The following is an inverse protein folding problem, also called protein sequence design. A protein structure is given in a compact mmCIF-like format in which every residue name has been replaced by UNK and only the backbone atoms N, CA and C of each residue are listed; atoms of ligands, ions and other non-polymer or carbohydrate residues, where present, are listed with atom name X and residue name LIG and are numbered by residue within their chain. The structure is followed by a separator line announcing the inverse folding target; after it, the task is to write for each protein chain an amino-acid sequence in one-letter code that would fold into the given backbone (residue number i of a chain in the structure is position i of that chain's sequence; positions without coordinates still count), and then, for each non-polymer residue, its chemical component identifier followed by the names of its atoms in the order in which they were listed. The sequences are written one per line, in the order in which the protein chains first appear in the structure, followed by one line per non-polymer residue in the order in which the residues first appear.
data_IF_334857891643
#
_entry.id   IF_334857891643
#
_cell.length_a   1.000
_cell.length_b   1.000
_cell.length_c   1.000
_cell.angle_alpha   90.00
_cell.angle_beta   90.00
_cell.angle_gamma   90.00
#
_symmetry.space_group_name_H-M   'P 1'
#
loop_
_entity.id
_entity.type
_entity.pdbx_description
1 polymer ?
#
# COMPACT_ATOMS: atom_id res chain seq x y z
N UNK A 1 -7.27 -29.53 12.50
CA UNK A 1 -7.15 -29.07 11.26
C UNK A 1 -6.81 -27.76 10.96
N UNK A 2 -5.47 -27.71 9.63
CA UNK A 2 -4.78 -26.95 9.14
C UNK A 2 -5.55 -25.44 8.50
N UNK A 3 -6.37 -24.38 9.33
CA UNK A 3 -6.72 -23.18 8.77
C UNK A 3 -6.16 -23.00 7.20
N UNK A 4 -6.58 -23.07 6.05
CA UNK A 4 -6.23 -22.56 4.91
C UNK A 4 -5.22 -21.11 4.82
N UNK A 5 -3.96 -20.49 4.37
CA UNK A 5 -3.44 -19.21 5.05
C UNK A 5 -4.04 -17.81 3.97
N UNK A 6 -4.48 -18.69 2.89
CA UNK A 6 -5.49 -16.63 2.90
C UNK A 6 -6.40 -16.64 3.60
N UNK A 7 -7.33 -17.87 4.20
CA UNK A 7 -8.59 -17.71 4.78
C UNK A 7 -7.74 -17.07 6.21
N UNK A 8 -7.28 -17.03 6.61
CA UNK A 8 -6.32 -16.55 8.10
C UNK A 8 -6.41 -15.39 7.62
N UNK A 9 -5.05 -14.93 6.97
CA UNK A 9 -4.76 -13.31 6.09
C UNK A 9 -5.98 -12.58 5.73
N UNK A 10 -7.11 -13.04 5.66
CA UNK A 10 -8.27 -12.47 4.76
C UNK A 10 -9.75 -12.00 6.22
N UNK A 11 -9.48 -13.32 6.96
CA UNK A 11 -9.85 -12.82 8.42
C UNK A 11 -9.66 -11.73 9.11
N UNK A 12 -8.31 -11.86 9.40
CA UNK A 12 -7.17 -11.19 9.72
C UNK A 12 -7.51 -9.58 9.41
N UNK A 13 -7.41 -9.50 8.00
CA UNK A 13 -7.70 -8.01 7.43
C UNK A 13 -9.14 -7.44 8.15
N UNK A 14 -10.10 -8.24 7.99
CA UNK A 14 -11.70 -8.07 8.26
C UNK A 14 -11.73 -7.37 10.16
N UNK A 15 -10.19 -8.40 10.81
CA UNK A 15 -10.37 -8.09 12.17
C UNK A 15 -9.91 -6.45 12.28
N UNK A 16 -8.39 -6.14 11.66
CA UNK A 16 -8.25 -5.24 11.61
C UNK A 16 -8.92 -3.96 11.25
N UNK A 17 -9.64 -4.55 10.03
CA UNK A 17 -10.25 -2.90 9.91
C UNK A 17 -11.35 -2.66 10.01
N UNK A 18 -12.54 -3.13 10.73
CA UNK A 18 -13.09 -3.21 12.14
C UNK A 18 -12.24 -2.76 13.29
N UNK A 19 -11.29 -2.76 13.72
CA UNK A 19 -10.90 -2.47 14.68
C UNK A 19 -10.27 -1.27 14.71
N UNK A 20 -9.81 -0.75 13.59
CA UNK A 20 -8.93 0.84 12.58
C UNK A 20 -10.46 1.59 12.44
N UNK A 21 -11.58 0.67 12.53
CA UNK A 21 -13.13 1.73 12.05
C UNK A 21 -13.47 2.37 13.14
N UNK A 22 -13.70 0.79 14.09
CA UNK A 22 -14.30 1.75 15.65
C UNK A 22 -13.22 2.32 16.48
N UNK A 23 -11.71 1.93 16.92
CA UNK A 23 -11.05 2.67 17.46
C UNK A 23 -10.75 4.24 16.77
N UNK A 24 -11.06 4.68 15.39
CA UNK A 24 -10.67 5.96 14.71
C UNK A 24 -11.31 7.36 15.39
N UNK A 25 -12.51 7.28 16.19
CA UNK A 25 -12.86 8.41 16.94
C UNK A 25 -11.90 8.46 18.37
N UNK A 26 -11.69 7.75 18.72
CA UNK A 26 -11.08 7.62 19.91
C UNK A 26 -9.32 7.52 19.96
N UNK A 27 -9.19 7.48 19.24
CA UNK A 27 -7.02 7.19 18.71
C UNK A 27 -7.09 8.81 18.18
N UNK A 28 -6.18 9.74 18.70
CA UNK A 28 -5.74 10.80 18.13
C UNK A 28 -5.01 10.74 16.75
N UNK A 29 -4.33 11.57 15.71
CA UNK A 29 -3.53 11.06 15.16
C UNK A 29 -1.89 10.99 15.62
N UNK A 30 -1.37 9.95 15.29
CA UNK A 30 -0.90 8.67 15.91
C UNK A 30 0.51 8.25 14.72
N UNK A 31 1.49 7.76 14.79
CA UNK A 31 2.65 7.24 14.00
C UNK A 31 2.14 5.59 14.21
N UNK A 32 1.54 5.26 15.05
CA UNK A 32 1.45 3.58 15.33
C UNK A 32 -0.01 3.10 14.70
N UNK A 33 -1.20 3.22 14.19
CA UNK A 33 -2.31 2.63 14.27
C UNK A 33 -2.85 3.82 12.87
N UNK A 34 -3.47 2.94 12.36
CA UNK A 34 -4.53 3.78 11.24
C UNK A 34 -3.47 3.46 9.82
N UNK A 35 -4.67 3.95 9.36
CA UNK A 35 -4.10 4.99 7.69
C UNK A 35 -3.62 6.15 7.56
N UNK A 36 -2.45 6.31 7.66
CA UNK A 36 -1.60 6.74 7.40
C UNK A 36 -0.72 7.49 6.48
N UNK A 37 -1.61 8.78 5.66
CA UNK A 37 -1.15 9.61 4.31
C UNK A 37 -0.84 10.93 5.30
N UNK A 38 0.37 11.71 4.53
CA UNK A 38 0.15 13.10 5.21
C UNK A 38 -0.70 13.89 5.00
N UNK A 39 -1.74 13.32 4.15
CA UNK A 39 -3.43 14.06 4.29
C UNK A 39 -4.12 13.97 5.31
N UNK A 40 -3.68 12.82 5.71
CA UNK A 40 -4.76 12.53 6.81
C UNK A 40 -4.58 13.25 8.01
N UNK A 41 -3.18 13.86 8.41
CA UNK A 41 -2.41 14.41 9.79
C UNK A 41 -2.89 16.18 9.44
N UNK A 42 -3.99 16.36 8.55
CA UNK A 42 -4.23 17.88 8.26
C UNK A 42 -5.05 18.12 9.41
N UNK A 43 -6.19 17.68 9.69
CA UNK A 43 -6.96 17.56 10.95
C UNK A 43 -6.95 16.27 11.73
N UNK A 44 -7.46 16.75 12.85
CA UNK A 44 -8.10 15.45 13.73
C UNK A 44 -9.61 15.01 12.86
N UNK A 45 -10.25 15.82 12.33
CA UNK A 45 -11.35 15.41 11.88
C UNK A 45 -11.02 14.40 10.31
N UNK A 46 -10.35 14.96 9.84
CA UNK A 46 -9.70 14.45 8.20
C UNK A 46 -9.15 13.12 8.98
N UNK A 47 -8.37 12.87 10.06
CA UNK A 47 -7.96 11.60 10.24
C UNK A 47 -9.03 10.67 10.95
N UNK A 48 -9.49 11.14 11.85
CA UNK A 48 -11.10 9.99 12.29
C UNK A 48 -11.59 10.04 11.04
N UNK A 49 -11.96 10.48 10.16
CA UNK A 49 -12.79 10.70 8.91
C UNK A 49 -12.09 9.21 7.96
N UNK A 50 -10.69 9.77 7.72
CA UNK A 50 -9.91 8.81 6.43
C UNK A 50 -9.99 7.45 7.52
N UNK A 51 -9.08 7.26 8.74
CA UNK A 51 -9.40 6.20 9.45
C UNK A 51 -10.52 5.59 9.24
N UNK A 52 -11.62 6.14 9.77
CA UNK A 52 -12.90 5.06 9.74
C UNK A 52 -13.55 4.67 8.05
N UNK A 53 -13.64 5.15 7.06
CA UNK A 53 -13.74 5.05 5.59
C UNK A 53 -12.58 3.85 5.52
N UNK A 54 -11.14 3.97 5.57
CA UNK A 54 -10.12 3.24 5.51
C UNK A 54 -10.06 1.70 6.62
N UNK A 55 -10.75 1.77 7.34
CA UNK A 55 -10.96 0.65 8.40
C UNK A 55 -12.36 0.16 7.63
N UNK A 56 -13.35 0.51 7.33
CA UNK A 56 -14.43 -0.03 7.01
C UNK A 56 -14.55 -0.80 5.28
N UNK A 57 -13.38 -0.27 4.89
CA UNK A 57 -13.59 -0.80 3.46
C UNK A 57 -12.64 -1.58 3.16
N UNK A 58 -11.38 -1.74 4.19
CA UNK A 58 -10.59 -3.15 4.54
C UNK A 58 -11.49 -4.18 5.47
N UNK A 59 -12.30 -3.69 5.77
CA UNK A 59 -13.14 -4.71 6.70
C UNK A 59 -14.04 -5.57 5.85
N UNK A 60 -14.35 -4.57 4.85
CA UNK A 60 -15.18 -5.08 3.20
C UNK A 60 -14.42 -5.77 2.36
N UNK A 61 -13.49 -5.37 2.45
CA UNK A 61 -12.16 -6.46 1.47
C UNK A 61 -12.48 -7.56 2.49
N UNK A 62 -12.00 -7.84 3.35
CA UNK A 62 -11.14 -9.11 3.91
C UNK A 62 -12.74 -10.05 4.38
N UNK A 63 -13.83 -9.18 4.36
CA UNK A 63 -15.14 -10.08 4.37
C UNK A 63 -15.26 -10.73 2.50
N UNK A 64 -15.01 -9.70 1.54
CA UNK A 64 -15.14 -10.67 0.48
C UNK A 64 -14.05 -11.45 0.21
N UNK A 65 -12.63 -11.25 0.51
CA UNK A 65 -11.10 -11.97 0.15
C UNK A 65 -11.79 -13.94 1.20
N UNK A 66 -12.26 -13.15 2.59
CA UNK A 66 -13.19 -14.67 3.20
C UNK A 66 -13.83 -15.72 2.38
N UNK A 67 -14.84 -14.96 1.63
CA UNK A 67 -15.62 -15.43 0.88
C UNK A 67 -15.44 -16.47 0.05
N UNK A 68 -14.45 -15.65 -0.76
CA UNK A 68 -13.79 -16.22 -1.91
C UNK A 68 -13.09 -17.90 -1.60
N UNK A 69 -12.11 -16.83 -0.31
CA UNK A 69 -11.28 -18.56 0.13
C UNK A 69 -12.15 -19.70 0.36
N UNK A 70 -13.58 -19.34 1.19
CA UNK A 70 -14.29 -20.77 1.26
C UNK A 70 -14.72 -21.64 0.07
N UNK A 71 -14.69 -20.52 -1.26
CA UNK A 71 -14.80 -20.89 -2.36
C UNK A 71 -14.00 -22.10 -3.16
N UNK A 72 -12.73 -21.20 -3.12
CA UNK A 72 -11.05 -22.20 -3.24
C UNK A 72 -10.31 -21.03 -2.73
N UNK A 73 -9.57 -21.57 -1.83
CA UNK A 73 -8.23 -21.05 -1.27
C UNK A 73 -7.43 -19.97 -2.89
N UNK A 74 -7.33 -20.32 -3.92
CA UNK A 74 -6.62 -19.17 -4.25
C UNK A 74 -7.53 -18.14 -5.36
N UNK A 75 -8.79 -18.42 -5.02
CA UNK A 75 -9.80 -16.98 -5.41
C UNK A 75 -9.84 -16.26 -4.36
N UNK A 76 -9.60 -16.47 -3.45
CA UNK A 76 -9.12 -15.16 -2.01
C UNK A 76 -7.97 -14.01 -2.14
N UNK A 77 -7.02 -15.04 -2.47
CA UNK A 77 -5.70 -14.55 -2.98
C UNK A 77 -5.62 -13.30 -3.99
N UNK A 78 -6.37 -13.92 -5.04
CA UNK A 78 -6.79 -13.22 -6.15
C UNK A 78 -7.80 -11.68 -6.17
N UNK A 79 -8.95 -12.10 -5.05
CA UNK A 79 -9.42 -10.80 -4.65
C UNK A 79 -8.62 -9.45 -3.95
N UNK A 80 -7.71 -10.42 -3.43
CA UNK A 80 -6.75 -9.51 -2.20
C UNK A 80 -5.51 -8.86 -3.22
N UNK A 81 -5.18 -9.80 -4.69
CA UNK A 81 -4.31 -8.79 -5.09
C UNK A 81 -4.70 -7.86 -5.93
N UNK A 82 -5.59 -8.36 -6.73
CA UNK A 82 -6.19 -6.98 -7.16
C UNK A 82 -7.39 -5.64 -6.36
N UNK A 83 -7.62 -6.14 -5.37
CA UNK A 83 -8.76 -5.09 -4.86
C UNK A 83 -7.72 -4.45 -3.74
N UNK A 84 -6.61 -4.68 -3.27
CA UNK A 84 -5.56 -4.08 -2.69
C UNK A 84 -4.79 -2.90 -2.57
N UNK A 85 -4.18 -2.73 -3.51
CA UNK A 85 -3.88 -1.76 -4.41
C UNK A 85 -4.46 -0.85 -4.68
N UNK A 86 -5.92 -1.51 -5.39
CA UNK A 86 -6.79 -0.65 -6.16
C UNK A 86 -7.42 0.76 -5.12
N UNK A 87 -7.88 -0.29 -3.36
CA UNK A 87 -8.55 0.27 -2.57
C UNK A 87 -7.23 1.15 -2.26
N UNK A 88 -5.97 0.93 -1.97
CA UNK A 88 -5.38 1.68 -0.93
C UNK A 88 -5.38 2.85 -1.84
N UNK A 89 -4.82 3.05 -3.36
CA UNK A 89 -4.92 4.11 -4.52
C UNK A 89 -6.16 5.50 -4.24
N UNK A 90 -7.35 4.52 -3.86
CA UNK A 90 -8.75 5.14 -3.84
C UNK A 90 -9.05 5.89 -2.41
N UNK A 91 -8.25 4.71 -1.25
CA UNK A 91 -8.06 5.56 -0.27
C UNK A 91 -7.09 6.80 0.05
N UNK A 92 -5.76 6.66 -1.14
CA UNK A 92 -4.93 7.92 -1.12
C UNK A 92 -6.07 9.07 -1.91
N UNK A 93 -6.44 9.16 -2.57
CA UNK A 93 -7.21 10.05 -3.49
C UNK A 93 -8.14 10.89 -2.16
N UNK A 94 -8.90 9.66 -2.14
CA UNK A 94 -9.73 10.01 -0.88
C UNK A 94 -9.35 11.05 0.37
N UNK A 95 -8.43 10.51 0.86
CA UNK A 95 -7.86 11.17 1.86
C UNK A 95 -6.99 12.70 1.25
N UNK A 96 -6.80 13.12 0.37
CA UNK A 96 -6.22 13.91 -0.23
C UNK A 96 -7.61 15.17 -0.32
N UNK A 97 -8.31 14.74 -1.54
CA UNK A 97 -9.65 15.46 -1.43
C UNK A 97 -9.92 15.79 -0.18
N UNK A 98 -10.34 15.01 1.28
CA UNK A 98 -10.80 15.24 2.17
C UNK A 98 -9.94 16.35 3.09
N UNK A 99 -8.39 16.15 2.76
CA UNK A 99 -7.79 17.52 3.31
C UNK A 99 -7.82 18.48 2.50
N UNK A 100 -7.97 18.93 0.98
CA UNK A 100 -8.36 20.00 0.83
C UNK A 100 -9.41 20.72 0.67
N UNK A 101 -10.48 19.73 1.48
CA UNK A 101 -12.06 20.15 1.72
C UNK A 101 -11.72 20.72 3.35
N UNK A 102 -10.78 20.56 3.78
CA UNK A 102 -10.60 20.82 5.19
C UNK A 102 -9.77 22.13 5.35
N UNK A 103 -8.97 22.16 4.40
CA UNK A 103 -8.08 23.52 4.44
C UNK A 103 -8.80 24.53 3.34
N UNK A 104 -9.75 24.47 3.05
CA UNK A 104 -10.37 25.50 1.92
C UNK A 104 -11.56 25.95 3.26
N UNK A 105 -11.97 24.70 4.06
CA UNK A 105 -13.19 25.46 5.05
C UNK A 105 -12.19 26.19 6.83
N UNK A 106 -11.33 25.57 6.93
CA UNK A 106 -10.33 26.27 8.00
C UNK A 106 -9.00 26.38 7.18
N UNK A 107 -9.08 28.12 6.21
CA UNK A 107 -7.73 28.04 5.67
C UNK A 107 -6.55 28.29 7.53
N UNK A 108 -5.38 27.85 7.16
CA UNK A 108 -3.97 28.11 7.51
C UNK A 108 -4.03 29.57 8.39
N UNK A 109 -3.71 29.76 9.73
CA UNK A 109 -3.58 31.36 10.24
C UNK A 109 -2.12 31.26 9.27
N UNK A 110 -1.79 32.43 9.29
CA UNK A 110 -0.33 32.90 8.00
C UNK A 110 0.82 32.57 9.65
N UNK A 111 1.72 31.64 9.02
CA UNK A 111 2.91 31.04 10.39
C UNK A 111 2.63 29.82 11.19
N UNK A 112 1.10 29.34 10.87
CA UNK A 112 0.55 27.92 11.32
C UNK A 112 0.75 26.98 9.98
N UNK A 113 1.92 26.86 9.67
CA UNK A 113 2.11 25.32 8.58
C UNK A 113 2.69 26.04 7.13
N UNK A 114 3.17 27.26 7.18
CA UNK A 114 3.70 27.79 6.10
C UNK A 114 5.29 27.16 5.86
N UNK A 115 5.10 25.95 6.37
CA UNK A 115 6.35 25.33 5.73
C UNK A 115 7.28 25.43 4.36
N UNK A 116 8.09 24.69 4.36
CA UNK A 116 8.76 25.31 2.58
C UNK A 116 8.06 23.72 1.87
N UNK A 117 7.39 24.37 0.76
CA UNK A 117 6.36 23.37 -0.46
C UNK A 117 7.63 22.47 -0.46
N UNK A 118 7.23 20.72 -0.43
CA UNK A 118 7.96 19.44 -0.45
C UNK A 118 8.16 19.79 -2.04
N UNK A 119 9.65 19.32 -1.84
CA UNK A 119 10.06 19.35 -3.28
C UNK A 119 9.96 18.08 -3.41
N UNK A 120 9.39 17.57 -5.22
CA UNK A 120 9.41 16.53 -5.61
C UNK A 120 11.25 15.25 -5.13
N UNK A 121 10.40 14.05 -5.21
CA UNK A 121 11.58 12.99 -4.88
C UNK A 121 12.08 13.05 -6.76
N UNK A 122 13.51 13.19 -5.99
CA UNK A 122 14.26 12.94 -7.33
C UNK A 122 14.10 11.17 -8.00
N UNK A 123 14.70 10.44 -6.95
CA UNK A 123 14.55 9.18 -7.48
C UNK A 123 13.40 9.02 -8.41
N UNK A 124 12.27 9.97 -8.09
CA UNK A 124 10.99 9.05 -8.52
C UNK A 124 10.91 9.04 -10.15
N UNK A 125 11.88 9.99 -10.57
CA UNK A 125 12.18 10.01 -12.14
C UNK A 125 12.58 8.84 -12.55
N UNK A 126 13.68 8.23 -12.07
CA UNK A 126 14.60 7.34 -12.20
C UNK A 126 13.64 6.15 -12.01
N UNK A 127 12.78 5.70 -11.17
CA UNK A 127 11.99 4.57 -10.73
C UNK A 127 10.80 4.52 -11.49
N UNK A 128 10.27 5.91 -12.08
CA UNK A 128 9.43 5.27 -13.03
C UNK A 128 9.50 4.53 -13.98
N UNK A 129 10.55 4.98 -14.70
CA UNK A 129 11.08 4.16 -16.49
C UNK A 129 11.49 3.25 -15.95
N UNK A 130 11.93 2.70 -14.98
CA UNK A 130 12.85 1.44 -14.75
C UNK A 130 11.77 0.11 -14.30
N UNK A 131 10.09 0.88 -13.54
CA UNK A 131 8.98 -0.06 -13.56
C UNK A 131 8.28 -0.33 -14.58
N UNK A 132 8.37 0.80 -15.52
CA UNK A 132 7.86 0.97 -16.59
C UNK A 132 8.97 -0.47 -17.64
N UNK A 133 9.75 -0.54 -17.87
CA UNK A 133 10.79 -1.43 -18.39
C UNK A 133 10.32 -2.91 -17.52
N UNK A 134 9.87 -2.90 -16.23
CA UNK A 134 10.01 -4.06 -15.78
C UNK A 134 8.19 -4.60 -16.19
N UNK A 135 7.66 -4.16 -16.18
CA UNK A 135 6.47 -4.34 -16.85
C UNK A 135 5.85 -5.07 -18.31
N UNK A 136 7.02 -4.50 -19.22
CA UNK A 136 7.12 -4.81 -20.53
C UNK A 136 8.13 -6.03 -20.31
N UNK A 137 9.02 -6.43 -19.87
CA UNK A 137 9.72 -7.28 -19.31
C UNK A 137 8.84 -8.57 -19.18
N UNK A 138 8.02 -8.12 -18.14
CA UNK A 138 7.10 -9.21 -17.16
C UNK A 138 6.07 -9.50 -18.62
N UNK A 139 5.56 -8.82 -19.35
CA UNK A 139 4.19 -9.06 -20.25
C UNK A 139 5.09 -9.99 -21.45
N UNK A 140 6.31 -9.93 -21.76
CA UNK A 140 6.75 -10.36 -22.76
C UNK A 140 6.96 -12.07 -22.53
N UNK A 141 7.55 -12.40 -21.12
CA UNK A 141 7.53 -13.64 -20.11
C UNK A 141 6.51 -14.07 -20.33
N UNK A 142 5.23 -13.52 -19.53
CA UNK A 142 3.50 -14.39 -19.79
C UNK A 142 3.38 -14.51 -21.59
N UNK A 143 3.80 -13.57 -22.15
CA UNK A 143 3.08 -14.26 -23.34
C UNK A 143 3.86 -15.30 -24.22
N UNK A 144 4.51 -15.55 -23.43
CA UNK A 144 5.32 -17.11 -24.00
C UNK A 144 5.63 -17.94 -23.11
N UNK A 145 4.51 -18.16 -21.89
CA UNK A 145 4.61 -19.34 -21.00
C UNK A 145 3.14 -20.04 -21.62
N UNK A 146 3.57 -21.24 -21.66
CA UNK A 146 2.28 -22.56 -21.64
C UNK A 146 0.95 -22.25 -20.92
N UNK A 147 -0.05 -22.77 -21.18
CA UNK A 147 -1.33 -22.30 -20.86
C UNK A 147 -1.86 -23.33 -19.58
N UNK A 148 -0.89 -24.24 -19.70
CA UNK A 148 -1.10 -25.33 -18.76
C UNK A 148 -1.24 -25.37 -16.96
N UNK A 149 -1.40 -23.80 -16.46
CA UNK A 149 -1.47 -23.46 -15.31
C UNK A 149 -2.21 -22.41 -15.01
N UNK A 150 -3.15 -22.16 -15.48
CA UNK A 150 -4.19 -20.95 -15.96
C UNK A 150 -4.28 -20.32 -14.77
N UNK A 151 -4.96 -20.89 -13.74
CA UNK A 151 -5.02 -20.50 -12.39
C UNK A 151 -4.14 -19.47 -11.92
N UNK A 152 -3.29 -20.70 -11.57
CA UNK A 152 -2.12 -20.28 -10.30
C UNK A 152 -0.87 -19.51 -11.16
N UNK A 153 -0.80 -19.47 -12.29
CA UNK A 153 -0.73 -18.13 -13.65
C UNK A 153 -1.32 -16.69 -13.48
N UNK A 154 -2.66 -16.69 -13.31
CA UNK A 154 -3.76 -16.05 -13.03
C UNK A 154 -2.95 -15.08 -11.51
N UNK A 155 -2.84 -15.64 -10.85
CA UNK A 155 -2.71 -15.59 -9.26
C UNK A 155 -1.02 -15.00 -9.52
N UNK A 156 0.02 -15.30 -9.91
CA UNK A 156 0.83 -14.47 -10.04
C UNK A 156 0.74 -13.41 -11.04
N UNK A 157 -0.15 -13.11 -11.97
CA UNK A 157 -0.19 -12.16 -12.81
C UNK A 157 -0.68 -11.00 -11.70
N UNK A 158 -1.81 -11.44 -11.04
CA UNK A 158 -2.38 -10.73 -10.01
C UNK A 158 -1.60 -9.66 -9.29
N UNK A 159 -0.85 -10.51 -8.61
CA UNK A 159 0.31 -10.44 -7.40
C UNK A 159 1.24 -9.10 -8.11
N UNK A 160 2.02 -9.71 -9.60
CA UNK A 160 2.68 -8.63 -10.20
C UNK A 160 1.97 -7.20 -10.40
N UNK A 161 0.92 -7.35 -11.31
CA UNK A 161 0.15 -5.91 -11.43
C UNK A 161 -0.09 -5.37 -10.03
N UNK A 162 -0.36 -5.90 -8.73
CA UNK A 162 -1.33 -5.60 -7.78
C UNK A 162 0.14 -4.73 -7.17
N UNK A 163 1.92 -4.98 -7.00
CA UNK A 163 3.03 -4.47 -6.40
C UNK A 163 3.26 -3.63 -7.37
N UNK A 164 2.82 -3.90 -9.01
CA UNK A 164 3.58 -2.85 -9.64
C UNK A 164 2.52 -1.55 -9.89
N UNK A 165 1.42 -1.85 -9.91
CA UNK A 165 0.49 -0.50 -9.82
C UNK A 165 0.46 0.33 -8.24
N UNK A 166 1.47 -0.27 -7.26
CA UNK A 166 1.39 0.42 -6.37
C UNK A 166 3.08 1.27 -6.41
N UNK A 167 4.00 0.50 -7.22
CA UNK A 167 5.35 1.18 -7.53
C UNK A 167 5.39 2.16 -8.20
N UNK A 168 4.03 2.41 -9.53
CA UNK A 168 3.87 3.45 -10.23
C UNK A 168 2.86 4.44 -9.54
N UNK A 169 2.29 4.18 -8.60
CA UNK A 169 1.41 5.13 -8.13
C UNK A 169 2.77 5.98 -7.03
N UNK A 170 3.19 5.42 -5.97
CA UNK A 170 4.06 5.76 -5.44
C UNK A 170 4.76 6.70 -5.64
N UNK A 171 5.89 6.62 -7.11
CA UNK A 171 6.49 6.89 -8.28
C UNK A 171 6.15 8.05 -8.21
N UNK A 172 4.55 8.22 -8.87
CA UNK A 172 3.92 9.32 -8.98
C UNK A 172 3.67 9.95 -7.87
N UNK A 173 3.14 10.10 -6.76
CA UNK A 173 2.96 10.85 -6.01
C UNK A 173 4.25 11.49 -5.61
N UNK A 174 5.34 10.61 -5.58
CA UNK A 174 6.92 11.28 -5.20
C UNK A 174 7.08 12.41 -6.36
N UNK A 175 6.73 12.49 -7.28
CA UNK A 175 6.65 13.50 -8.48
C UNK A 175 5.81 15.14 -8.24
N UNK A 176 4.53 14.52 -8.02
CA UNK A 176 3.39 15.42 -8.19
C UNK A 176 2.97 15.49 -6.99
N UNK A 177 2.93 14.57 -5.77
CA UNK A 177 2.23 15.42 -4.14
C UNK A 177 3.13 14.72 -3.42
N UNK A 178 4.49 15.13 -2.94
CA UNK A 178 5.36 14.83 -2.23
C UNK A 178 4.77 15.05 -0.95
N UNK A 179 3.75 15.80 -0.52
CA UNK A 179 2.82 15.87 0.53
C UNK A 179 2.12 14.55 1.25
N UNK A 180 1.88 13.77 -0.02
CA UNK A 180 1.53 12.32 0.57
C UNK A 180 2.77 11.84 1.37
N UNK A 181 3.89 12.00 1.56
CA UNK A 181 4.87 11.42 2.13
C UNK A 181 4.86 11.90 3.18
N UNK A 182 4.53 13.20 3.79
CA UNK A 182 4.73 14.25 4.74
C UNK A 182 4.39 13.43 6.43
N UNK A 183 4.94 13.25 7.05
CA UNK A 183 4.84 12.88 8.02
C UNK A 183 5.08 13.97 9.21
N UNK A 184 4.34 14.41 10.77
CA UNK A 184 4.56 15.61 11.05
C UNK A 184 5.60 14.96 12.57
N UNK A 185 6.09 14.14 12.70
CA UNK A 185 7.01 13.60 13.35
C UNK A 185 8.33 13.11 12.54
N UNK A 186 8.07 13.51 11.39
CA UNK A 186 9.80 12.93 11.17
C UNK A 186 10.25 14.30 10.12
N UNK A 187 11.30 14.17 10.30
CA UNK A 187 12.08 15.67 9.57
C UNK A 187 12.21 15.43 7.63
N UNK A 188 12.18 16.15 6.96
CA UNK A 188 11.90 16.70 5.86
C UNK A 188 12.80 15.53 4.79
N UNK A 189 14.26 15.32 5.80
CA UNK A 189 15.10 14.40 4.88
C UNK A 189 14.67 12.92 5.38
N UNK A 190 14.28 12.35 6.34
CA UNK A 190 14.05 11.68 7.24
C UNK A 190 12.82 11.11 6.01
N UNK A 191 11.86 11.84 5.68
CA UNK A 191 10.59 11.22 5.28
C UNK A 191 10.90 11.16 3.80
N UNK A 192 11.68 12.08 2.87
CA UNK A 192 12.53 11.69 1.73
C UNK A 192 13.26 10.37 1.92
N UNK A 193 14.21 10.00 2.93
CA UNK A 193 14.54 8.68 3.09
C UNK A 193 13.48 7.31 2.97
N UNK A 194 12.59 7.37 3.93
CA UNK A 194 11.51 6.33 4.13
C UNK A 194 10.54 6.40 2.73
N UNK A 195 10.31 7.63 2.08
CA UNK A 195 9.74 7.50 0.61
C UNK A 195 10.87 6.92 -0.06
N UNK A 196 12.25 7.33 -0.64
CA UNK A 196 13.13 6.49 -1.20
C UNK A 196 12.95 5.44 -1.11
N UNK A 197 13.36 4.53 0.00
CA UNK A 197 13.46 3.33 0.71
C UNK A 197 12.05 2.48 0.11
N UNK A 198 10.93 2.53 0.65
CA UNK A 198 9.61 1.96 -0.07
C UNK A 198 9.58 2.20 -1.58
N UNK A 199 9.32 3.05 -2.29
CA UNK A 199 9.94 3.10 -3.47
C UNK A 199 10.67 1.94 -4.48
N UNK A 200 12.11 1.78 -3.85
CA UNK A 200 12.81 1.26 -4.36
C UNK A 200 12.67 -0.55 -3.69
N UNK A 201 12.04 -0.57 -2.38
CA UNK A 201 11.52 -2.35 -2.17
C UNK A 201 10.63 -2.12 -2.52
N UNK A 202 9.32 -1.64 -3.31
CA UNK A 202 8.75 -2.15 -4.18
C UNK A 202 9.17 -2.14 -5.22
N UNK A 203 9.90 -1.28 -6.23
CA UNK A 203 10.38 -1.87 -7.40
C UNK A 203 11.45 -3.09 -7.05
N UNK A 204 12.21 -3.45 -6.18
CA UNK A 204 12.92 -4.62 -5.91
C UNK A 204 11.88 -6.21 -5.70
N UNK A 205 10.56 -5.59 -5.51
CA UNK A 205 9.82 -6.63 -5.27
C UNK A 205 9.20 -6.97 -6.66
N UNK A 206 8.79 -5.91 -7.06
CA UNK A 206 7.86 -6.14 -8.50
C UNK A 206 9.02 -6.61 -9.48
N UNK A 207 10.64 -6.38 -9.44
CA UNK A 207 11.64 -7.08 -10.09
C UNK A 207 11.66 -8.36 -9.83
N UNK A 208 11.46 -8.47 -8.59
CA UNK A 208 11.80 -10.43 -8.23
C UNK A 208 10.36 -11.25 -8.77
N UNK A 209 9.33 -10.76 -8.47
CA UNK A 209 8.01 -11.45 -8.90
C UNK A 209 8.25 -11.81 -10.17
N UNK A 210 8.31 -10.71 -11.03
CA UNK A 210 8.75 -10.89 -12.13
C UNK A 210 10.09 -11.64 -13.55
N UNK A 211 10.91 -11.94 -12.42
CA UNK A 211 11.97 -12.89 -12.38
C UNK A 211 11.67 -14.34 -11.44
N UNK A 212 11.03 -14.36 -10.58
CA UNK A 212 10.49 -15.63 -10.24
C UNK A 212 9.16 -16.27 -11.07
N UNK A 213 8.82 -15.49 -12.21
CA UNK A 213 7.64 -16.18 -13.37
C UNK A 213 8.34 -16.70 -14.63
N UNK A 214 9.83 -16.13 -14.63
CA UNK A 214 10.61 -16.75 -15.57
C UNK A 214 11.22 -18.22 -15.07
N UNK A 215 11.31 -18.40 -13.98
CA UNK A 215 12.58 -19.22 -13.28
C UNK A 215 11.68 -20.49 -13.04
N UNK A 216 10.68 -20.54 -13.43
CA UNK A 216 9.36 -21.52 -12.97
C UNK A 216 10.19 -22.79 -12.16
N UNK A 217 10.68 -21.85 -10.85
CA UNK A 217 10.78 -22.76 -9.64
C UNK A 217 9.71 -22.75 -8.53
N UNK A 218 9.01 -24.13 -8.39
CA UNK A 218 7.71 -24.33 -7.82
C UNK A 218 7.73 -24.23 -6.46
N UNK A 219 8.41 -24.13 -5.54
CA UNK A 219 8.84 -23.98 -4.28
C UNK A 219 8.87 -22.56 -4.04
N UNK A 220 9.94 -22.13 -4.53
CA UNK A 220 10.57 -21.09 -4.23
C UNK A 220 9.13 -20.14 -4.28
N UNK A 221 8.69 -20.05 -5.07
CA UNK A 221 7.59 -19.18 -5.30
C UNK A 221 6.26 -18.98 -4.66
N UNK A 222 5.93 -20.30 -3.67
CA UNK A 222 5.40 -20.05 -2.87
C UNK A 222 5.19 -19.23 -1.39
N UNK A 223 6.18 -19.50 -1.13
CA UNK A 223 6.83 -18.95 0.03
C UNK A 223 6.60 -17.32 0.05
N UNK A 224 7.05 -17.32 -1.15
CA UNK A 224 7.20 -15.72 -1.84
C UNK A 224 5.87 -15.07 -2.35
N UNK A 225 5.17 -15.27 -2.80
CA UNK A 225 3.77 -14.91 -2.88
C UNK A 225 2.73 -14.59 -1.61
N UNK A 226 2.69 -15.56 -0.32
CA UNK A 226 2.69 -14.64 0.62
C UNK A 226 3.76 -13.69 1.29
N UNK A 227 4.80 -14.21 1.19
CA UNK A 227 5.95 -12.79 1.25
C UNK A 227 5.56 -11.58 0.46
N UNK A 228 5.49 -11.60 -0.59
CA UNK A 228 5.15 -10.71 -1.18
C UNK A 228 3.40 -9.85 -0.84
N UNK A 229 2.89 -10.47 -0.50
CA UNK A 229 1.56 -9.83 -0.37
C UNK A 229 1.77 -9.21 1.27
N UNK A 230 2.51 -10.12 1.88
CA UNK A 230 3.22 -9.81 3.45
C UNK A 230 4.23 -8.46 3.27
N UNK A 231 4.98 -8.43 2.15
CA UNK A 231 5.95 -7.00 1.82
C UNK A 231 4.84 -6.01 1.44
N UNK A 232 3.84 -6.68 0.78
CA UNK A 232 3.03 -5.54 0.05
C UNK A 232 2.22 -4.65 1.62
N UNK A 233 1.49 -5.42 1.97
CA UNK A 233 0.81 -5.27 3.49
C UNK A 233 2.15 -4.50 4.66
N UNK A 234 3.33 -4.70 4.28
CA UNK A 234 4.17 -4.81 5.39
C UNK A 234 4.42 -3.00 4.70
N UNK A 235 4.59 -3.36 3.71
CA UNK A 235 5.10 -1.49 2.58
C UNK A 235 4.20 -0.69 2.97
N UNK A 236 2.58 -1.20 3.49
CA UNK A 236 2.03 -0.18 3.33
C UNK A 236 1.50 -0.18 5.28
N UNK A 237 2.28 -1.05 6.20
CA UNK A 237 2.64 -0.76 7.38
C UNK A 237 4.01 -0.38 7.96
N UNK A 238 5.05 -0.43 6.96
CA UNK A 238 6.09 0.21 6.94
C UNK A 238 6.44 1.66 7.00
N UNK A 239 5.36 2.73 6.68
CA UNK A 239 5.19 3.39 7.41
C UNK A 239 5.54 3.71 9.34
N UNK A 240 5.75 2.67 9.48
CA UNK A 240 6.34 2.32 10.68
C UNK A 240 7.77 1.78 10.72
N UNK A 241 8.66 2.28 11.85
CA UNK A 241 9.74 2.10 12.64
C UNK A 241 10.28 3.12 11.44
N UNK A 242 11.04 3.98 12.73
CA UNK A 242 12.03 4.08 13.69
C UNK A 242 11.60 5.26 14.19
N UNK A 243 11.19 5.36 15.72
CA UNK A 243 12.48 5.71 16.56
C UNK A 243 11.64 5.45 18.11
N UNK A 244 11.92 4.85 19.30
CA UNK A 244 11.79 5.12 20.58
C UNK A 244 13.15 6.05 20.86
N UNK A 245 12.52 7.47 20.82
CA UNK A 245 12.93 8.17 21.65
C UNK A 245 12.42 9.61 21.81
N UNK A 246 10.93 10.22 22.08
CA UNK A 246 10.81 11.07 22.48
C UNK A 246 11.93 11.58 23.99
N UNK A 247 12.23 12.91 23.78
CA UNK A 247 12.57 13.71 24.95
C UNK A 247 13.21 14.48 24.89
N UNK A 248 12.14 15.44 24.71
CA UNK A 248 12.47 16.91 24.89
C UNK A 248 13.82 18.05 24.14
#
# INVERSE_FOLDING_TARGET
MKMDEPLVVSTMLTLVGLLVALAAEKLPPNPLLGFRIGYTFVSRRTWTQANRVAGLAMAALGLLATGASMIDPPWGILVLNISLPMLLVALVEYAERLAEKQLIAEPLTPGEGSGEPLKPLGLARITLPVAIIIAIVYMIVVLRLDRIYALQQLVNQAAFLGIHTLTLYSSYLGIRRPEAFHVPWLTLSENRRVASAIIISLLLVSAYVALSTISCFTRIAEILKIAGITLAACATSFTVMVYLCRRN
#
